data_IF_171321897740
#
_entry.id   IF_171321897740
#
_cell.length_a   1.000
_cell.length_b   1.000
_cell.length_c   1.000
_cell.angle_alpha   90.00
_cell.angle_beta   90.00
_cell.angle_gamma   90.00
#
_symmetry.space_group_name_H-M   'P 1'
#
loop_
_entity.id
_entity.type
_entity.pdbx_description
1 polymer ?
#
# COMPACT_ATOMS: atom_id res chain seq x y z
N UNK A 1 -53.79 22.47 9.86
CA UNK A 1 -52.86 23.03 10.05
C UNK A 1 -51.74 22.64 11.69
N UNK A 2 -51.18 22.01 10.40
CA UNK A 2 -50.12 21.05 11.51
C UNK A 2 -48.64 21.39 11.19
N UNK A 3 -48.52 21.95 12.07
CA UNK A 3 -46.41 22.17 12.64
C UNK A 3 -46.06 21.04 13.13
N UNK A 4 -45.00 20.59 12.23
CA UNK A 4 -43.96 19.54 13.35
C UNK A 4 -43.24 20.35 13.01
N UNK A 5 -42.64 20.45 14.19
CA UNK A 5 -41.37 21.04 14.55
C UNK A 5 -40.77 20.01 14.70
N UNK A 6 -39.44 19.44 13.91
CA UNK A 6 -38.54 18.56 14.08
C UNK A 6 -37.22 19.06 14.25
N UNK A 7 -37.30 19.29 15.50
CA UNK A 7 -36.21 19.96 16.41
C UNK A 7 -35.48 18.29 16.50
N UNK A 8 -34.26 18.54 15.12
CA UNK A 8 -33.46 17.30 14.90
C UNK A 8 -32.14 18.17 15.75
N UNK A 9 -31.71 17.52 17.44
CA UNK A 9 -30.56 17.60 17.74
C UNK A 9 -29.32 16.94 17.23
N UNK A 10 -28.86 17.96 15.88
CA UNK A 10 -27.69 17.56 15.24
C UNK A 10 -26.70 17.27 16.57
N UNK A 11 -26.19 16.45 17.04
CA UNK A 11 -25.21 16.39 17.54
C UNK A 11 -23.91 17.14 17.27
N UNK A 12 -23.32 17.91 17.76
CA UNK A 12 -22.13 18.81 17.79
C UNK A 12 -21.18 17.75 17.32
N UNK A 13 -20.86 18.46 15.83
CA UNK A 13 -19.69 17.34 14.90
C UNK A 13 -17.88 18.04 15.87
N UNK A 14 -17.73 16.94 16.47
CA UNK A 14 -16.59 17.83 16.75
C UNK A 14 -15.49 17.43 15.46
N UNK A 15 -14.95 18.60 14.94
CA UNK A 15 -14.46 18.70 14.02
C UNK A 15 -15.16 19.53 12.66
N UNK A 16 -16.00 20.86 13.12
CA UNK A 16 -15.97 21.56 11.66
C UNK A 16 -14.26 22.61 11.16
N UNK A 17 -13.84 21.91 10.24
CA UNK A 17 -13.21 22.28 9.16
C UNK A 17 -13.12 23.79 9.32
N UNK A 18 -12.70 24.67 10.13
CA UNK A 18 -12.63 26.26 9.90
C UNK A 18 -11.64 26.24 8.48
N UNK A 19 -12.31 26.77 7.39
CA UNK A 19 -12.09 27.06 6.25
C UNK A 19 -11.89 29.16 7.00
N UNK A 20 -10.59 29.17 5.85
CA UNK A 20 -10.24 30.44 6.18
C UNK A 20 -10.21 31.66 5.33
N UNK A 21 -10.40 32.71 4.83
CA UNK A 21 -10.06 33.52 3.93
C UNK A 21 -9.02 34.16 3.84
N UNK A 22 -7.91 33.92 3.20
CA UNK A 22 -6.88 34.75 3.70
C UNK A 22 -5.82 35.39 2.25
N UNK A 23 -5.57 36.03 2.37
CA UNK A 23 -4.38 36.59 0.84
C UNK A 23 -3.63 35.42 0.23
N UNK A 24 -3.57 35.76 -0.72
CA UNK A 24 -2.51 34.30 -1.37
C UNK A 24 -1.30 34.54 -1.20
N UNK A 25 -0.72 36.17 -0.51
CA UNK A 25 0.79 36.38 -0.47
C UNK A 25 0.85 35.37 0.97
N UNK A 26 -0.37 35.21 1.95
CA UNK A 26 0.08 35.18 3.36
C UNK A 26 -0.27 33.42 3.66
N UNK A 27 -0.87 32.94 2.14
CA UNK A 27 -1.19 31.40 2.57
C UNK A 27 -0.11 30.27 2.37
N UNK A 28 1.12 30.80 1.86
CA UNK A 28 2.79 29.72 2.08
C UNK A 28 2.28 28.89 3.23
N UNK A 29 2.10 27.20 3.35
CA UNK A 29 2.37 26.76 4.20
C UNK A 29 0.92 26.44 4.16
N UNK A 30 -0.19 26.80 3.86
CA UNK A 30 -1.76 26.38 3.92
C UNK A 30 -2.35 25.36 2.70
N UNK A 31 -3.73 24.66 2.90
CA UNK A 31 -4.02 24.13 2.40
C UNK A 31 -5.08 24.50 1.52
N UNK A 32 -5.14 24.22 0.03
CA UNK A 32 -5.84 24.59 -0.83
C UNK A 32 -7.64 24.14 -0.04
N UNK A 33 -8.76 25.31 -0.33
CA UNK A 33 -10.00 23.89 0.32
C UNK A 33 -10.52 23.29 -1.34
N UNK A 34 -10.51 24.09 -2.05
CA UNK A 34 -10.96 24.23 -3.35
C UNK A 34 -10.24 24.18 -4.51
N UNK A 35 -10.00 23.37 -5.75
CA UNK A 35 -9.99 23.42 -6.79
C UNK A 35 -9.90 24.92 -7.29
N UNK A 36 -8.15 25.35 -7.44
CA UNK A 36 -8.69 26.42 -8.39
C UNK A 36 -8.01 26.44 -10.06
N UNK A 37 -8.96 26.77 -10.89
CA UNK A 37 -9.29 26.68 -12.17
C UNK A 37 -8.37 27.90 -13.18
N UNK A 38 -7.52 26.85 -13.79
CA UNK A 38 -7.72 28.34 -14.93
C UNK A 38 -8.40 28.00 -16.29
N UNK A 39 -8.91 29.07 -16.79
CA UNK A 39 -9.28 29.13 -18.12
C UNK A 39 -9.03 30.11 -19.31
N UNK A 40 -8.24 29.22 -20.11
CA UNK A 40 -7.76 30.30 -21.45
C UNK A 40 -8.51 29.92 -22.43
N UNK A 41 -9.43 31.24 -23.33
CA UNK A 41 -10.68 30.87 -23.85
C UNK A 41 -9.72 30.23 -25.18
N UNK A 42 -9.74 28.62 -25.96
CA UNK A 42 -9.22 28.20 -26.71
C UNK A 42 -8.06 27.13 -26.18
N UNK A 43 -7.76 27.51 -25.26
CA UNK A 43 -6.59 26.32 -25.13
C UNK A 43 -6.55 25.71 -23.87
N UNK A 44 -7.24 26.41 -22.69
CA UNK A 44 -6.91 25.29 -20.88
C UNK A 44 -8.34 25.83 -20.41
N UNK A 45 -8.98 24.67 -19.93
CA UNK A 45 -9.72 24.61 -18.73
C UNK A 45 -9.57 23.03 -18.17
N UNK A 46 -8.63 23.38 -17.08
CA UNK A 46 -8.23 22.65 -16.42
C UNK A 46 -7.75 23.04 -14.61
N UNK A 47 -7.87 22.36 -13.67
CA UNK A 47 -7.83 22.40 -12.28
C UNK A 47 -5.63 22.75 -12.24
N UNK A 48 -5.15 23.98 -11.91
CA UNK A 48 -4.58 24.57 -12.17
C UNK A 48 -3.69 23.90 -10.81
N UNK A 49 -4.35 24.18 -9.60
CA UNK A 49 -4.43 23.83 -8.07
C UNK A 49 -5.83 21.99 -7.86
N UNK A 50 -5.42 21.61 -7.23
CA UNK A 50 -6.97 21.40 -6.63
C UNK A 50 -6.42 21.07 -5.02
N UNK A 51 -7.70 21.06 -5.03
CA UNK A 51 -8.39 20.82 -3.06
C UNK A 51 -6.86 19.58 -2.38
N UNK A 52 -6.45 20.47 -1.32
CA UNK A 52 -5.31 19.62 -0.92
C UNK A 52 -3.86 19.90 -1.38
N UNK A 53 -4.11 20.75 -2.19
CA UNK A 53 -2.13 21.35 -2.31
C UNK A 53 -2.06 22.34 -1.42
N UNK A 54 -0.78 21.73 -0.99
CA UNK A 54 -0.23 22.84 -0.20
C UNK A 54 0.55 23.81 -0.61
N UNK A 55 0.21 25.34 -0.60
CA UNK A 55 0.58 26.39 -1.17
C UNK A 55 1.97 26.42 -1.07
N UNK A 56 2.71 27.08 -2.20
CA UNK A 56 3.90 27.07 -1.59
C UNK A 56 4.76 28.45 -2.51
N UNK A 57 5.83 28.85 -1.77
CA UNK A 57 6.16 30.64 -2.25
C UNK A 57 6.33 30.63 -3.85
N UNK A 58 6.19 29.03 -4.13
CA UNK A 58 6.10 29.42 -6.07
C UNK A 58 4.86 29.74 -6.79
N UNK A 59 3.78 28.94 -5.98
CA UNK A 59 2.57 28.86 -6.62
C UNK A 59 1.97 30.49 -6.11
N UNK A 60 2.58 31.42 -5.64
CA UNK A 60 2.24 32.78 -5.36
C UNK A 60 1.83 33.21 -6.22
N UNK A 61 2.79 33.51 -7.35
CA UNK A 61 3.05 34.26 -8.75
C UNK A 61 1.68 33.74 -9.55
N UNK A 62 1.59 32.50 -9.52
CA UNK A 62 0.69 31.96 -10.55
C UNK A 62 -0.56 31.77 -9.73
N UNK A 63 -0.78 31.88 -8.76
CA UNK A 63 -2.57 31.76 -8.11
C UNK A 63 -2.82 33.24 -8.11
N UNK A 64 -2.03 34.54 -8.19
CA UNK A 64 -2.26 35.71 -8.45
C UNK A 64 -2.37 35.51 -10.31
N UNK A 65 -2.04 35.05 -11.19
CA UNK A 65 -1.73 35.28 -12.26
C UNK A 65 -3.41 34.76 -13.01
N UNK A 66 -3.96 33.71 -12.26
CA UNK A 66 -5.53 33.13 -12.33
C UNK A 66 -6.49 34.19 -11.57
N UNK A 67 -6.05 35.41 -11.23
CA UNK A 67 -7.29 36.02 -10.43
C UNK A 67 -7.73 36.01 -9.07
N UNK A 68 -6.51 35.07 -8.40
CA UNK A 68 -6.86 34.77 -6.94
C UNK A 68 -6.17 35.87 -6.03
N UNK A 69 -6.98 36.79 -5.39
CA UNK A 69 -6.20 37.94 -4.29
C UNK A 69 -6.54 36.70 -3.35
N UNK A 70 -7.24 36.45 -3.00
CA UNK A 70 -7.46 35.78 -1.76
C UNK A 70 -7.76 33.95 -1.65
N UNK A 71 -7.16 33.09 -0.97
CA UNK A 71 -7.90 31.71 -1.13
C UNK A 71 -8.59 31.05 0.40
N UNK A 72 -9.45 30.46 0.37
CA UNK A 72 -9.77 29.72 1.16
C UNK A 72 -9.14 28.61 1.17
N UNK A 73 -8.38 28.61 2.49
CA UNK A 73 -7.23 27.61 3.07
C UNK A 73 -7.99 27.20 4.50
N UNK A 74 -7.75 25.28 4.57
CA UNK A 74 -7.70 25.31 6.02
C UNK A 74 -6.81 25.83 6.96
N UNK A 75 -7.20 25.99 8.27
CA UNK A 75 -6.37 26.63 8.99
C UNK A 75 -5.77 25.70 9.72
N UNK A 76 -4.02 25.76 10.04
CA UNK A 76 -3.39 24.85 10.33
C UNK A 76 -3.89 24.42 11.62
N UNK A 77 -4.47 23.12 12.36
CA UNK A 77 -4.84 23.02 12.99
C UNK A 77 -3.93 22.51 13.88
N UNK A 78 -3.37 22.89 15.64
CA UNK A 78 -2.20 22.49 16.25
C UNK A 78 -2.93 20.93 16.77
N UNK A 79 -2.36 19.58 16.57
CA UNK A 79 -2.61 17.89 16.80
C UNK A 79 -3.33 17.67 15.42
N UNK A 80 -3.46 17.86 14.11
CA UNK A 80 -4.00 17.13 13.08
C UNK A 80 -2.58 17.52 11.95
N UNK A 81 -2.62 16.37 11.76
CA UNK A 81 -1.52 16.47 10.43
C UNK A 81 -2.80 15.86 8.46
N UNK A 82 -1.61 16.51 7.97
CA UNK A 82 -2.39 16.52 6.60
C UNK A 82 -2.51 15.56 5.79
N UNK A 83 -3.42 14.86 5.10
CA UNK A 83 -3.98 13.44 4.81
C UNK A 83 -2.25 12.96 3.93
N UNK A 84 -0.98 13.45 3.52
CA UNK A 84 -0.29 13.12 2.77
C UNK A 84 1.11 12.52 3.61
N UNK A 85 1.12 13.76 5.00
CA UNK A 85 1.99 13.32 6.53
C UNK A 85 0.98 12.07 7.17
N UNK A 86 0.30 11.78 6.82
CA UNK A 86 -0.57 11.01 7.45
C UNK A 86 -0.18 9.60 6.56
N UNK A 87 -0.48 9.37 5.58
CA UNK A 87 -0.41 8.42 4.30
C UNK A 87 1.23 7.98 5.07
N UNK A 88 2.09 8.95 4.92
CA UNK A 88 3.46 8.93 5.61
C UNK A 88 3.66 8.00 6.90
N UNK A 89 2.94 8.30 7.83
CA UNK A 89 2.30 7.36 8.86
C UNK A 89 2.59 5.90 8.45
N UNK A 90 1.87 6.03 7.32
CA UNK A 90 0.83 4.25 7.71
C UNK A 90 2.00 3.85 6.62
N UNK A 91 2.88 4.14 5.49
CA UNK A 91 4.05 3.61 5.07
C UNK A 91 4.94 2.84 6.09
N UNK A 92 5.64 4.28 7.43
CA UNK A 92 6.44 3.51 8.13
C UNK A 92 6.03 2.36 8.96
N UNK A 93 4.69 1.98 9.28
CA UNK A 93 3.95 0.58 9.68
C UNK A 93 3.42 0.17 8.86
N UNK A 94 3.32 -0.11 7.38
CA UNK A 94 2.95 -0.82 6.91
C UNK A 94 4.23 -1.60 5.82
N UNK A 95 5.46 -0.92 5.78
CA UNK A 95 6.95 -0.85 4.83
C UNK A 95 7.85 -2.06 5.43
N UNK A 96 8.01 -3.22 4.90
CA UNK A 96 8.77 -3.73 5.08
C UNK A 96 9.52 -4.10 4.57
N UNK A 97 10.68 -5.03 4.69
CA UNK A 97 11.79 -5.00 3.76
C UNK A 97 11.08 -5.84 2.17
N UNK A 98 12.17 -5.33 0.91
CA UNK A 98 11.82 -5.32 -0.34
C UNK A 98 10.63 -4.79 -0.54
N UNK A 99 10.44 -3.64 -0.42
CA UNK A 99 9.05 -3.01 -1.18
C UNK A 99 9.59 -2.06 -1.11
N UNK A 100 9.50 -1.28 -2.23
CA UNK A 100 8.78 0.42 -2.90
C UNK A 100 7.97 0.97 -2.56
N UNK A 101 7.69 2.04 -2.12
CA UNK A 101 6.36 3.11 -1.77
C UNK A 101 6.40 3.96 -2.86
N UNK A 102 5.27 4.62 -3.60
CA UNK A 102 5.10 5.47 -4.12
C UNK A 102 5.17 6.66 -3.59
N UNK A 103 5.07 7.77 -4.02
CA UNK A 103 5.43 8.93 -3.85
C UNK A 103 3.83 9.28 -2.91
N UNK A 104 3.66 10.05 -1.96
CA UNK A 104 2.16 10.34 -1.06
C UNK A 104 1.81 11.45 -1.75
N UNK A 105 0.40 11.33 -2.28
CA UNK A 105 -0.48 11.87 -3.32
C UNK A 105 -1.64 11.43 -2.64
N UNK A 106 -2.92 12.86 -2.60
CA UNK A 106 -4.04 12.70 -2.12
C UNK A 106 -3.84 11.90 -0.88
N UNK A 107 -3.80 11.41 0.25
CA UNK A 107 -3.64 10.89 1.30
C UNK A 107 -3.23 9.61 0.78
N UNK A 108 -2.82 9.13 -0.73
CA UNK A 108 -2.43 7.54 -0.67
C UNK A 108 -0.74 7.13 -1.01
N UNK A 109 -0.60 6.17 -1.19
CA UNK A 109 0.64 5.60 -1.12
C UNK A 109 0.18 3.97 -1.53
N UNK A 110 1.13 3.68 -2.30
CA UNK A 110 1.36 1.91 -3.08
C UNK A 110 2.48 1.66 -2.47
N UNK A 111 2.15 -0.10 -2.23
CA UNK A 111 3.68 -0.21 -2.24
C UNK A 111 3.46 -1.67 -3.22
N UNK A 112 4.99 -1.34 -3.53
CA UNK A 112 5.74 -2.47 -5.30
C UNK A 112 6.43 -3.62 -4.37
N UNK A 113 6.36 -5.05 -4.99
CA UNK A 113 6.81 -5.86 -4.47
C UNK A 113 8.83 -5.46 -5.22
N UNK A 114 10.05 -5.23 -4.45
CA UNK A 114 11.36 -5.45 -5.20
C UNK A 114 11.70 -6.89 -6.16
N UNK A 115 11.49 -7.82 -5.53
CA UNK A 115 11.69 -9.31 -5.82
C UNK A 115 10.81 -9.90 -5.88
N UNK A 116 10.84 -11.46 -6.38
CA UNK A 116 9.63 -12.23 -6.26
C UNK A 116 10.45 -13.11 -4.52
N UNK A 117 8.77 -13.52 -4.03
CA UNK A 117 8.64 -13.83 -2.99
C UNK A 117 7.18 -14.33 -2.16
N UNK A 118 6.95 -14.88 -0.90
CA UNK A 118 6.08 -14.88 -0.46
C UNK A 118 5.77 -13.75 0.81
N UNK A 119 4.36 -13.03 0.00
CA UNK A 119 3.84 -12.37 1.13
C UNK A 119 3.41 -12.55 2.12
N UNK A 120 3.82 -12.10 3.45
CA UNK A 120 3.77 -12.46 4.67
C UNK A 120 2.78 -11.13 5.31
N UNK A 121 1.87 -10.99 6.37
CA UNK A 121 0.67 -9.74 6.45
C UNK A 121 0.76 -10.25 8.11
N UNK A 122 0.60 -9.58 8.85
CA UNK A 122 0.33 -9.44 10.08
C UNK A 122 -1.05 -8.89 10.06
N UNK A 123 -1.79 -9.99 10.28
CA UNK A 123 -3.61 -9.33 9.78
C UNK A 123 -3.95 -8.81 11.43
N UNK A 124 -3.51 -9.30 12.21
CA UNK A 124 -3.80 -8.31 13.46
C UNK A 124 -4.01 -7.39 13.27
N UNK A 125 -2.92 -6.66 13.27
CA UNK A 125 -2.53 -5.23 13.00
C UNK A 125 -3.43 -4.43 11.74
N UNK A 126 -3.36 -5.85 11.02
CA UNK A 126 -4.17 -4.70 9.62
C UNK A 126 -5.42 -4.34 9.77
N UNK A 127 -5.99 -5.40 10.70
CA UNK A 127 -7.54 -5.13 11.18
C UNK A 127 -7.84 -4.39 12.03
N UNK A 128 -7.01 -4.39 13.03
CA UNK A 128 -7.16 -3.14 13.97
C UNK A 128 -6.81 -1.84 13.19
N UNK A 129 -5.72 -1.69 12.43
CA UNK A 129 -5.57 -0.20 11.58
C UNK A 129 -6.90 0.16 11.18
N UNK A 130 -7.69 -1.19 10.36
CA UNK A 130 -8.40 -0.69 9.27
C UNK A 130 -10.13 0.04 10.11
N UNK A 131 -9.80 -0.67 11.32
CA UNK A 131 -11.31 -0.37 12.36
C UNK A 131 -11.02 0.61 13.03
N UNK A 132 -10.20 1.41 13.28
CA UNK A 132 -10.11 2.80 13.49
C UNK A 132 -10.84 3.94 12.84
N UNK A 133 -11.39 3.76 11.42
CA UNK A 133 -11.94 4.63 10.73
C UNK A 133 -11.02 5.63 10.01
N UNK A 134 -11.57 6.19 9.21
CA UNK A 134 -10.57 7.09 8.09
C UNK A 134 -9.33 6.62 7.30
N UNK A 135 -9.33 5.63 7.97
CA UNK A 135 -7.81 5.00 7.13
C UNK A 135 -8.12 3.78 6.03
N UNK A 136 -7.68 3.63 5.04
CA UNK A 136 -7.87 2.51 4.66
C UNK A 136 -6.35 1.46 4.05
N UNK A 137 -6.58 0.06 4.67
CA UNK A 137 -4.99 -0.64 4.32
C UNK A 137 -6.05 -1.68 3.33
N UNK A 138 -5.66 -1.40 1.87
CA UNK A 138 -6.52 -2.73 1.18
C UNK A 138 -5.28 -3.62 0.57
N UNK A 139 -5.20 -4.41 0.47
CA UNK A 139 -3.99 -5.57 -0.08
C UNK A 139 -3.82 -7.00 -0.41
N UNK A 140 -3.11 -7.47 -1.42
CA UNK A 140 -3.07 -8.73 -1.81
C UNK A 140 -3.53 -9.76 -0.33
N UNK A 141 -3.94 -10.90 -1.35
CA UNK A 141 -4.10 -11.88 0.22
C UNK A 141 -2.62 -12.24 0.56
N UNK A 142 -2.34 -12.57 1.74
CA UNK A 142 -1.07 -13.25 2.38
C UNK A 142 -0.74 -14.58 1.98
N UNK A 143 0.37 -14.83 2.35
CA UNK A 143 0.88 -16.20 2.21
C UNK A 143 0.68 -16.55 0.69
N UNK A 144 0.29 -16.05 -0.29
CA UNK A 144 0.73 -15.49 -1.57
C UNK A 144 2.01 -15.37 -1.99
N UNK A 145 2.19 -15.72 -3.30
CA UNK A 145 4.09 -15.24 -3.60
C UNK A 145 3.53 -14.12 -4.61
N UNK A 146 4.39 -13.90 -4.53
CA UNK A 146 4.70 -12.19 -5.53
C UNK A 146 5.61 -12.45 -6.33
N UNK A 147 5.40 -11.06 -7.23
CA UNK A 147 6.69 -11.04 -8.08
C UNK A 147 7.32 -9.73 -8.22
N UNK A 148 8.61 -9.34 -8.61
CA UNK A 148 8.84 -7.86 -8.86
C UNK A 148 8.08 -7.33 -9.54
N UNK A 149 7.46 -6.14 -8.90
CA UNK A 149 6.60 -4.86 -9.97
C UNK A 149 5.18 -5.31 -9.56
N UNK A 150 5.13 -6.36 -8.42
CA UNK A 150 3.35 -6.55 -7.84
C UNK A 150 3.32 -5.75 -7.19
N UNK A 151 1.82 -5.32 -7.33
CA UNK A 151 1.23 -3.78 -6.37
C UNK A 151 1.06 -4.97 -4.97
N UNK A 152 1.11 -4.60 -3.51
CA UNK A 152 1.26 -5.46 -2.26
C UNK A 152 0.27 -5.21 -1.92
N UNK A 153 0.13 -3.72 -1.46
CA UNK A 153 -1.21 -2.88 -0.62
C UNK A 153 -1.28 -1.34 -1.32
N UNK A 154 -2.55 -0.77 -1.39
CA UNK A 154 -2.58 0.26 -1.22
C UNK A 154 -3.41 1.06 -0.08
N UNK A 155 -2.81 2.34 0.62
CA UNK A 155 -2.76 2.53 1.30
C UNK A 155 -3.53 3.79 1.72
N UNK A 156 -4.55 4.86 2.38
CA UNK A 156 -5.11 6.31 2.07
C UNK A 156 -5.59 6.51 3.66
N UNK A 157 -5.10 7.59 3.06
CA UNK A 157 -6.28 8.53 4.66
C UNK A 157 -7.14 9.26 3.92
N UNK A 158 -8.62 8.74 4.57
CA UNK A 158 -10.03 9.40 3.65
C UNK A 158 -10.06 11.01 3.58
N UNK A 159 -10.11 11.85 4.91
CA UNK A 159 -10.32 13.02 5.40
C UNK A 159 -8.92 13.79 4.54
N UNK A 160 -9.12 14.85 4.37
CA UNK A 160 -7.93 16.11 3.79
C UNK A 160 -6.96 16.33 5.37
N UNK A 161 -7.47 16.22 6.62
CA UNK A 161 -6.80 16.11 8.01
C UNK A 161 -6.91 15.07 8.84
N UNK A 162 -6.22 14.53 9.48
CA UNK A 162 -6.73 13.60 10.66
C UNK A 162 -5.83 13.77 12.08
N UNK A 163 -6.21 13.43 12.56
CA UNK A 163 -5.74 13.56 13.93
C UNK A 163 -4.86 13.22 14.45
N UNK A 164 -3.58 13.91 14.67
CA UNK A 164 -2.73 13.20 14.87
C UNK A 164 -2.78 12.40 16.42
N UNK A 165 -3.36 12.49 17.20
CA UNK A 165 -3.47 11.16 18.47
C UNK A 165 -3.94 10.19 17.50
N UNK A 166 -4.40 10.32 16.31
CA UNK A 166 -4.81 8.80 16.24
C UNK A 166 -3.85 8.11 15.20
N UNK A 167 -2.99 8.86 14.63
CA UNK A 167 -1.41 8.51 13.79
C UNK A 167 -0.78 8.15 14.56
N UNK A 168 -0.38 8.10 15.60
CA UNK A 168 0.38 7.99 17.34
C UNK A 168 -0.02 7.09 17.16
N UNK A 169 -1.70 6.66 17.72
CA UNK A 169 -2.17 5.27 18.30
C UNK A 169 -1.81 4.33 16.64
N UNK A 170 -2.04 4.50 15.83
CA UNK A 170 -1.61 3.30 14.70
C UNK A 170 0.09 3.13 15.17
N UNK A 171 0.65 3.99 15.26
CA UNK A 171 2.18 3.42 15.71
C UNK A 171 2.42 3.17 16.63
N UNK A 172 2.01 3.22 17.60
CA UNK A 172 1.99 2.39 19.43
C UNK A 172 1.20 1.05 18.47
N UNK A 173 -0.07 0.84 18.18
CA UNK A 173 -0.41 -0.65 17.76
C UNK A 173 0.09 -1.29 17.38
N UNK A 174 1.09 -0.55 16.14
CA UNK A 174 1.79 -1.39 14.92
C UNK A 174 3.27 -2.10 16.03
N UNK A 175 3.44 -0.96 16.52
CA UNK A 175 5.03 -0.87 17.20
C UNK A 175 5.61 -1.42 16.10
N UNK A 176 7.16 -2.06 16.44
CA UNK A 176 8.52 -1.82 15.49
C UNK A 176 8.41 -2.81 14.11
N UNK A 177 7.77 -3.78 14.55
CA UNK A 177 7.22 -4.85 13.36
C UNK A 177 6.09 -4.63 12.05
N UNK A 178 6.97 -4.12 10.95
CA UNK A 178 5.61 -4.09 10.22
C UNK A 178 4.58 -4.80 9.60
N UNK A 179 3.36 -4.56 9.42
CA UNK A 179 1.99 -5.13 8.53
C UNK A 179 2.36 -5.71 7.36
N UNK A 180 3.38 -5.52 6.95
CA UNK A 180 3.52 -6.44 5.61
C UNK A 180 5.17 -6.92 5.05
N UNK A 181 5.33 -7.84 4.86
CA UNK A 181 6.72 -8.40 4.79
C UNK A 181 6.96 -9.38 3.52
N UNK A 182 7.98 -9.03 3.14
CA UNK A 182 8.06 -10.09 1.69
C UNK A 182 9.90 -11.03 1.79
N UNK A 183 9.09 -12.23 2.10
CA UNK A 183 10.41 -13.43 2.59
C UNK A 183 10.73 -13.56 0.92
N UNK A 184 12.04 -13.46 0.33
CA UNK A 184 12.63 -13.63 -1.08
C UNK A 184 12.65 -15.21 -0.92
N UNK A 185 12.12 -15.38 -2.43
CA UNK A 185 12.40 -16.42 -2.85
C UNK A 185 13.92 -16.99 -3.19
N UNK A 186 14.45 -18.24 -2.53
CA UNK A 186 16.22 -18.20 -2.29
C UNK A 186 16.17 -19.50 -3.55
N UNK A 187 17.65 -19.20 -4.44
CA UNK A 187 17.67 -19.81 -5.59
C UNK A 187 18.04 -21.28 -4.36
N UNK A 188 17.77 -22.48 -4.81
CA UNK A 188 18.19 -23.49 -4.76
C UNK A 188 18.71 -25.04 -5.16
N UNK A 189 19.21 -25.97 -4.88
CA UNK A 189 19.95 -26.82 -5.93
C UNK A 189 19.06 -27.72 -5.84
N UNK A 190 18.60 -28.96 -6.44
CA UNK A 190 18.08 -30.22 -6.26
C UNK A 190 18.11 -31.15 -7.27
N UNK A 191 17.99 -32.56 -5.85
CA UNK A 191 18.38 -33.33 -6.59
C UNK A 191 17.13 -33.97 -6.25
N UNK A 192 16.62 -34.84 -7.81
CA UNK A 192 15.28 -35.63 -7.60
C UNK A 192 15.21 -37.07 -7.62
N UNK A 193 14.87 -37.82 -6.26
CA UNK A 193 15.30 -39.20 -5.97
C UNK A 193 13.77 -39.77 -6.56
N UNK A 194 13.74 -40.40 -7.46
CA UNK A 194 12.09 -41.04 -7.47
C UNK A 194 12.73 -42.47 -7.39
N UNK A 195 11.36 -43.26 -6.39
CA UNK A 195 11.33 -44.52 -6.08
C UNK A 195 10.08 -45.22 -6.67
N UNK A 196 10.52 -46.53 -6.53
CA UNK A 196 9.38 -47.25 -7.50
C UNK A 196 9.71 -48.60 -8.10
N UNK A 197 9.24 -49.77 -8.11
CA UNK A 197 10.12 -50.68 -8.24
C UNK A 197 9.52 -51.07 -9.79
N UNK A 198 8.42 -50.72 -10.07
CA UNK A 198 7.61 -51.05 -11.09
C UNK A 198 8.35 -49.78 -12.43
N UNK A 199 8.55 -48.83 -12.17
CA UNK A 199 9.31 -47.52 -13.05
C UNK A 199 10.97 -47.88 -12.87
N UNK A 200 11.68 -48.54 -11.87
CA UNK A 200 12.88 -48.78 -12.07
C UNK A 200 13.25 -49.95 -12.80
N UNK A 201 12.32 -50.92 -12.48
CA UNK A 201 12.24 -52.36 -13.78
C UNK A 201 11.51 -51.99 -14.95
N UNK A 202 11.42 -50.75 -15.37
CA UNK A 202 10.56 -50.30 -16.67
C UNK A 202 9.15 -50.36 -17.02
N UNK A 203 8.66 -51.57 -16.53
CA UNK A 203 7.39 -51.96 -16.38
C UNK A 203 6.59 -50.84 -16.65
N UNK A 204 6.21 -49.97 -16.18
CA UNK A 204 5.64 -48.80 -16.29
C UNK A 204 6.73 -47.38 -16.81
N UNK A 205 6.23 -46.41 -17.41
CA UNK A 205 6.92 -45.03 -17.23
C UNK A 205 6.61 -43.83 -16.30
N UNK A 206 8.22 -43.50 -15.91
CA UNK A 206 8.00 -42.39 -15.15
C UNK A 206 7.57 -41.37 -15.53
N UNK A 207 6.01 -40.82 -15.47
CA UNK A 207 5.63 -39.66 -15.38
C UNK A 207 5.35 -38.85 -13.97
N UNK A 208 6.11 -38.89 -13.26
CA UNK A 208 6.29 -38.52 -11.43
C UNK A 208 7.58 -37.41 -12.39
N UNK A 209 8.68 -37.89 -12.32
CA UNK A 209 9.75 -36.76 -12.47
C UNK A 209 9.88 -35.89 -13.39
N UNK A 210 8.73 -36.03 -14.48
CA UNK A 210 8.98 -34.58 -15.24
C UNK A 210 7.92 -33.61 -15.09
N UNK A 211 6.97 -34.12 -14.02
CA UNK A 211 5.84 -32.98 -13.51
C UNK A 211 6.46 -32.10 -12.30
N UNK A 212 7.05 -32.71 -11.61
CA UNK A 212 8.43 -32.60 -10.48
C UNK A 212 9.26 -31.82 -10.73
N UNK A 213 9.69 -31.34 -11.86
CA UNK A 213 11.27 -31.11 -12.58
C UNK A 213 10.58 -29.88 -12.78
N UNK A 214 9.27 -29.55 -13.89
CA UNK A 214 8.71 -28.86 -14.07
C UNK A 214 8.30 -27.83 -13.21
N UNK A 215 7.85 -28.11 -11.56
CA UNK A 215 7.12 -27.01 -11.18
C UNK A 215 8.57 -26.66 -10.23
N UNK A 216 10.03 -27.64 -10.06
CA UNK A 216 10.57 -26.82 -9.46
C UNK A 216 11.76 -26.13 -10.50
N UNK A 217 11.49 -25.84 -11.71
CA UNK A 217 12.01 -25.02 -12.56
C UNK A 217 11.30 -23.62 -12.83
N UNK A 218 9.87 -24.34 -13.02
CA UNK A 218 9.45 -22.66 -12.19
C UNK A 218 9.45 -22.07 -11.34
N UNK A 219 9.83 -22.85 -10.08
CA UNK A 219 10.01 -22.38 -9.04
C UNK A 219 11.65 -21.70 -8.90
N UNK A 220 11.87 -21.74 -9.84
CA UNK A 220 13.40 -21.01 -10.45
C UNK A 220 14.35 -21.97 -9.67
N UNK A 221 14.07 -23.07 -9.18
CA UNK A 221 15.17 -23.71 -8.51
C UNK A 221 16.26 -24.76 -9.87
N UNK A 222 17.48 -25.06 -9.53
CA UNK A 222 18.17 -25.70 -10.40
C UNK A 222 17.97 -26.78 -10.32
N UNK A 223 17.36 -27.90 -11.32
CA UNK A 223 17.84 -28.99 -11.10
C UNK A 223 19.12 -29.90 -11.47
N UNK A 224 19.64 -30.44 -10.82
CA UNK A 224 21.09 -31.09 -10.51
C UNK A 224 20.95 -32.60 -11.70
N UNK A 225 19.74 -32.89 -11.52
CA UNK A 225 18.95 -34.46 -12.08
C UNK A 225 18.40 -35.38 -11.34
N UNK A 226 18.09 -36.45 -11.66
CA UNK A 226 16.95 -37.46 -11.07
C UNK A 226 17.65 -38.63 -10.96
N UNK A 227 17.79 -39.23 -9.75
CA UNK A 227 18.28 -40.89 -9.70
C UNK A 227 16.74 -41.60 -9.65
N UNK A 228 17.09 -42.80 -10.49
CA UNK A 228 16.02 -44.00 -10.26
C UNK A 228 15.92 -44.93 -9.63
N UNK A 229 15.51 -45.15 -8.05
CA UNK A 229 15.90 -45.82 -7.28
C UNK A 229 14.68 -47.28 -7.23
N UNK A 230 15.31 -48.87 -6.80
CA UNK A 230 13.98 -49.43 -6.72
C UNK A 230 13.77 -49.02 -4.99
N UNK A 231 12.44 -50.09 -4.58
CA UNK A 231 11.91 -49.68 -2.90
C UNK A 231 13.04 -50.00 -2.32
N UNK A 232 14.44 -50.47 -2.16
CA UNK A 232 15.84 -50.56 -1.48
C UNK A 232 15.54 -49.69 -0.87
N UNK A 233 15.88 -49.39 0.62
CA UNK A 233 16.40 -48.67 1.52
C UNK A 233 18.18 -47.82 1.35
N UNK A 234 19.02 -49.19 0.81
CA UNK A 234 20.00 -48.72 1.10
C UNK A 234 20.26 -48.01 -0.77
N UNK A 235 19.59 -48.38 -1.80
CA UNK A 235 19.91 -47.98 -2.83
C UNK A 235 19.24 -46.10 -2.78
N UNK A 236 17.89 -46.11 -1.80
CA UNK A 236 17.45 -44.82 -1.84
C UNK A 236 18.93 -43.57 -1.32
N UNK A 237 19.26 -44.45 0.25
CA UNK A 237 19.93 -43.99 0.93
C UNK A 237 21.37 -43.36 0.14
N UNK A 238 21.85 -44.00 -0.42
CA UNK A 238 23.11 -43.62 -1.56
C UNK A 238 22.76 -42.49 -2.64
N UNK A 239 21.38 -42.52 -2.73
CA UNK A 239 21.02 -41.80 -4.16
C UNK A 239 21.09 -40.37 -3.29
N UNK A 240 20.88 -40.35 -2.50
CA UNK A 240 20.72 -38.81 -1.13
C UNK A 240 21.72 -38.08 -0.49
#
# INVERSE_FOLDING_TARGET
MWKISILHKLGERKGEDKMKLIRTEDAVGSVLCHDITQIIPGVVKDAVFRKGHVVTEEDVPVLLSVGKEHLYVWEKQEGMLHENDAAEVLRQVCQGEYMNASEAKEGKIELTAQCDGLLKINREKLNEVNALGQIVLASRHGNFPVKKGDKIVGMRVVPLVIEEEKMNHVKELCGEEPIFTILPFHQMKVGIVTTGSEVYHGRITDKFTPVVKAKLEEAGMEVLGNVLCDDDSQMVTDAI
#
